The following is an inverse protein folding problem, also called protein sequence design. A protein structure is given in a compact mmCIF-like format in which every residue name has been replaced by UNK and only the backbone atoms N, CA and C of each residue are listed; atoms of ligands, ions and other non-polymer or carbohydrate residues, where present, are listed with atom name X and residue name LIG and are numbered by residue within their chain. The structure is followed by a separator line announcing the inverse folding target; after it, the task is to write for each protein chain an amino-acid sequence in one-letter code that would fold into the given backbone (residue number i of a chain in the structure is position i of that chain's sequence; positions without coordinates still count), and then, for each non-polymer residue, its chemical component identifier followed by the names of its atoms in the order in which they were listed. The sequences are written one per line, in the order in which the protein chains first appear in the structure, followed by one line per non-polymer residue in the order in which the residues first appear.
data_IF_627803209922
#
_entry.id   IF_627803209922
#
_cell.length_a   1.000
_cell.length_b   1.000
_cell.length_c   1.000
_cell.angle_alpha   90.00
_cell.angle_beta   90.00
_cell.angle_gamma   90.00
#
_symmetry.space_group_name_H-M   'P 1'
#
loop_
_entity.id
_entity.type
_entity.pdbx_description
1 polymer ?
#
# COMPACT_ATOMS: atom_id res chain seq x y z
N UNK A 1 14.66 5.81 -9.45
CA UNK A 1 13.91 4.05 -9.84
C UNK A 1 13.11 3.99 -10.77
N UNK A 2 12.59 3.00 -11.50
CA UNK A 2 11.44 3.02 -12.41
C UNK A 2 10.23 2.92 -11.63
N UNK A 3 9.32 3.76 -12.27
CA UNK A 3 7.74 3.62 -11.54
C UNK A 3 7.37 2.24 -10.70
N UNK A 4 6.76 2.38 -9.60
CA UNK A 4 6.72 0.95 -9.09
C UNK A 4 5.24 1.32 -8.56
N UNK A 5 4.59 0.52 -7.98
CA UNK A 5 3.15 -0.03 -6.92
C UNK A 5 3.40 -0.88 -6.18
N UNK A 6 3.04 -1.01 -4.81
CA UNK A 6 2.62 -1.87 -4.16
C UNK A 6 1.15 -2.31 -4.06
N UNK A 7 1.00 -3.72 -4.33
CA UNK A 7 -0.65 -3.97 -4.20
C UNK A 7 -0.70 -4.96 -3.07
N UNK A 8 -1.38 -4.33 -1.76
CA UNK A 8 -1.26 -5.10 -0.69
C UNK A 8 -3.20 -5.99 -1.00
N UNK A 9 -3.24 -7.30 -0.17
CA UNK A 9 -4.24 -7.64 -0.05
C UNK A 9 -4.72 -7.97 1.41
N UNK A 10 -5.83 -7.85 1.55
CA UNK A 10 -6.39 -8.38 2.95
C UNK A 10 -7.96 -9.40 2.55
N UNK A 11 -7.84 -9.64 3.79
CA UNK A 11 -9.16 -10.88 3.96
C UNK A 11 -10.37 -9.74 3.86
N UNK A 12 -11.53 -10.60 4.32
CA UNK A 12 -12.80 -10.01 4.66
C UNK A 12 -12.97 -9.47 6.02
N UNK A 13 -11.91 -9.70 7.11
CA UNK A 13 -12.27 -9.48 8.41
C UNK A 13 -11.30 -8.91 8.24
N UNK A 14 -9.82 -8.08 7.33
CA UNK A 14 -8.82 -7.61 7.50
C UNK A 14 -8.85 -6.41 6.67
N UNK A 15 -9.39 -5.93 5.52
CA UNK A 15 -9.74 -4.94 4.52
C UNK A 15 -10.09 -3.70 5.49
N UNK A 16 -10.98 -3.93 6.52
CA UNK A 16 -11.20 -2.20 7.04
C UNK A 16 -9.99 -1.55 7.39
N UNK A 17 -9.08 -2.55 8.38
CA UNK A 17 -8.25 -2.16 9.07
C UNK A 17 -6.77 -1.39 7.39
N UNK A 18 -6.63 -2.19 6.33
CA UNK A 18 -6.19 -2.10 5.25
C UNK A 18 -6.74 -0.72 4.59
N UNK A 19 -7.84 -0.17 4.70
CA UNK A 19 -8.36 1.23 4.16
C UNK A 19 -8.33 1.67 5.13
N UNK A 20 -8.95 1.97 6.35
CA UNK A 20 -7.72 2.58 7.47
C UNK A 20 -6.84 3.04 7.07
N UNK A 21 -5.38 2.10 7.39
CA UNK A 21 -4.10 2.01 7.10
C UNK A 21 -4.14 3.25 5.15
N UNK A 22 -4.53 2.82 4.41
CA UNK A 22 -4.77 3.66 2.87
C UNK A 22 -5.05 5.18 3.30
N UNK A 23 -6.39 5.80 4.50
CA UNK A 23 -6.71 6.92 4.72
C UNK A 23 -5.44 7.14 5.08
N UNK A 24 -4.76 6.74 6.24
CA UNK A 24 -4.09 7.67 7.12
C UNK A 24 -2.29 7.63 6.15
N UNK A 25 -2.26 6.94 5.34
CA UNK A 25 -1.18 7.49 4.47
C UNK A 25 -1.42 8.40 3.74
N UNK A 26 -2.57 8.72 2.68
CA UNK A 26 -3.00 10.09 2.00
C UNK A 26 -3.55 11.02 3.16
N UNK A 27 -3.38 11.04 4.57
CA UNK A 27 -3.80 12.13 4.91
C UNK A 27 -1.94 12.83 5.64
N UNK A 28 -1.87 11.92 6.05
CA UNK A 28 -0.35 11.84 6.64
C UNK A 28 1.31 12.31 5.70
N UNK A 29 1.20 11.50 4.63
CA UNK A 29 2.27 11.40 4.24
C UNK A 29 2.02 11.93 2.31
N UNK A 30 3.02 11.94 1.66
CA UNK A 30 2.67 12.35 0.43
C UNK A 30 2.50 11.44 -0.76
N UNK A 31 2.46 10.07 -0.10
CA UNK A 31 2.06 9.16 -0.81
C UNK A 31 0.89 8.88 -1.05
N UNK A 32 0.13 8.44 -2.13
CA UNK A 32 -0.98 8.48 -2.65
C UNK A 32 -1.29 6.98 -2.46
N UNK A 33 -2.52 6.51 -2.08
CA UNK A 33 -2.57 5.56 -1.62
C UNK A 33 -4.02 5.62 -2.52
N UNK A 34 -4.92 3.87 -2.72
CA UNK A 34 -6.07 3.98 -2.83
C UNK A 34 -6.86 2.65 -2.64
N UNK A 35 -8.08 2.46 -1.96
CA UNK A 35 -8.88 0.85 -1.74
C UNK A 35 -8.47 0.73 -3.33
N UNK A 36 -8.80 -0.40 -3.41
CA UNK A 36 -9.17 -1.36 -4.63
C UNK A 36 -9.80 -2.74 -4.04
N UNK A 37 -10.92 -3.10 -5.65
CA UNK A 37 -11.07 -4.19 -5.81
C UNK A 37 -10.64 -5.30 -5.02
N UNK A 38 -11.66 -6.56 -4.75
CA UNK A 38 -10.85 -7.92 -4.10
C UNK A 38 -10.68 -7.46 -2.46
N UNK A 39 -10.90 -6.79 -1.84
CA UNK A 39 -9.75 -6.31 -0.85
C UNK A 39 -8.34 -6.32 -0.48
N UNK A 40 -8.03 -5.28 -1.65
CA UNK A 40 -7.18 -4.83 -1.89
C UNK A 40 -6.69 -3.40 -1.70
N UNK A 41 -5.44 -2.87 -1.84
CA UNK A 41 -4.88 -1.02 -1.57
C UNK A 41 -4.08 -1.50 -2.65
N UNK A 42 -3.94 -0.12 -3.22
CA UNK A 42 -2.82 0.22 -4.25
C UNK A 42 -2.20 1.58 -3.55
N UNK A 43 -0.90 1.20 -3.44
CA UNK A 43 0.43 2.25 -3.20
C UNK A 43 1.34 3.12 -4.18
N UNK A 44 1.73 4.32 -4.38
CA UNK A 44 2.35 4.70 -5.32
C UNK A 44 3.60 5.29 -4.81
N UNK A 45 4.50 4.67 -4.42
CA UNK A 45 5.81 5.30 -3.92
C UNK A 45 6.22 5.69 -4.62
N UNK A 46 7.16 6.81 -4.87
CA UNK A 46 7.49 8.28 -5.54
C UNK A 46 9.14 7.78 -5.78
N UNK A 47 10.02 6.97 -4.46
CA UNK A 47 11.22 6.36 -4.39
C UNK A 47 11.84 5.01 -3.32
N UNK A 48 12.66 5.23 -3.17
CA UNK A 48 13.19 4.11 -2.80
C UNK A 48 12.86 4.07 -0.89
N UNK A 49 12.96 5.17 -0.56
CA UNK A 49 12.50 5.85 1.02
C UNK A 49 10.87 5.18 1.36
N UNK A 50 10.22 5.81 0.53
CA UNK A 50 8.34 5.53 0.08
C UNK A 50 8.59 3.90 0.14
N UNK A 51 9.31 3.32 -0.50
CA UNK A 51 8.96 2.31 -1.09
C UNK A 51 9.07 1.23 -0.29
N UNK A 52 10.11 1.26 0.83
CA UNK A 52 10.95 0.56 1.91
C UNK A 52 9.78 0.95 3.16
N UNK A 53 9.10 2.20 3.24
CA UNK A 53 8.42 2.60 4.22
C UNK A 53 7.22 1.90 3.96
N UNK A 54 6.92 1.87 2.66
CA UNK A 54 5.66 1.19 2.95
C UNK A 54 5.46 -0.67 2.61
N UNK A 55 6.59 -1.20 2.53
CA UNK A 55 6.63 -2.18 2.64
C UNK A 55 6.69 -2.87 3.98
N UNK A 56 7.25 -1.86 4.83
CA UNK A 56 7.34 -1.99 6.46
C UNK A 56 6.03 -2.39 7.30
N UNK A 57 5.31 -0.87 6.73
CA UNK A 57 3.96 -0.78 7.47
C UNK A 57 3.14 -1.84 6.81
N UNK A 58 3.35 -2.47 5.58
CA UNK A 58 2.46 -3.85 5.33
C UNK A 58 3.35 -4.77 6.05
N UNK A 59 4.16 -5.31 6.54
CA UNK A 59 4.65 -6.41 7.01
C UNK A 59 4.37 -6.53 7.90
N UNK A 60 4.86 -5.04 9.07
CA UNK A 60 4.52 -5.10 10.30
C UNK A 60 2.93 -5.41 10.84
N UNK A 61 1.98 -5.36 9.76
CA UNK A 61 0.62 -5.38 9.80
C UNK A 61 -0.01 -6.83 9.03
N UNK A 62 1.25 -7.68 9.14
CA UNK A 62 0.71 -9.42 8.36
C UNK A 62 0.09 -8.91 6.90
N UNK A 63 0.06 -7.81 6.79
CA UNK A 63 -0.67 -7.87 4.91
C UNK A 63 0.17 -8.44 3.96
N UNK A 64 -0.46 -9.38 2.97
CA UNK A 64 0.60 -9.82 1.89
C UNK A 64 0.30 -8.58 0.94
N UNK A 65 1.69 -8.61 0.15
CA UNK A 65 1.68 -7.51 -1.10
C UNK A 65 2.59 -8.14 -1.62
N UNK A 66 2.31 -7.57 -3.18
CA UNK A 66 3.56 -7.94 -4.52
C UNK A 66 3.63 -6.24 -4.57
N UNK A 67 5.19 -6.50 -5.56
CA UNK A 67 5.51 -5.01 -6.40
C UNK A 67 5.86 -5.00 -7.81
N UNK A 68 4.74 -4.38 -8.18
CA UNK A 68 4.99 -4.46 -9.62
C UNK A 68 5.47 -2.88 -10.30
N UNK A 69 5.95 -3.15 -11.64
CA UNK A 69 6.42 -1.92 -12.29
C UNK A 69 5.06 -1.30 -12.93
N UNK A 70 5.38 0.39 -13.03
CA UNK A 70 4.04 0.88 -13.53
C UNK A 70 4.62 1.38 -14.68
N UNK A 71 4.06 0.53 -16.14
CA UNK A 71 4.26 1.06 -16.90
C UNK A 71 3.75 2.10 -17.72
#
# INVERSE_FOLDING_TARGET
MKAKVIIAQATAETVGFLYELVKRMAEKTAIKAYPSVDYQAVFFPVDKHDLSFVKRVLADRDFLFKVENAE
#
